data_IF_002490014242
#
_entry.id   IF_002490014242
#
_cell.length_a   1.000
_cell.length_b   1.000
_cell.length_c   1.000
_cell.angle_alpha   90.00
_cell.angle_beta   90.00
_cell.angle_gamma   90.00
#
_symmetry.space_group_name_H-M   'P 1'
#
loop_
_entity.id
_entity.type
_entity.pdbx_description
1 polymer ?
#
# COMPACT_ATOMS: atom_id res chain seq x y z
N UNK A 1 48.96 -3.00 19.26
CA UNK A 1 48.48 -1.89 18.28
C UNK A 1 47.45 -2.63 17.38
N UNK A 2 46.17 -2.94 17.71
CA UNK A 2 45.31 -3.69 17.41
C UNK A 2 44.47 -3.33 15.60
N UNK A 3 44.65 -3.85 15.05
CA UNK A 3 44.51 -3.88 13.80
C UNK A 3 43.07 -4.26 13.44
N UNK A 4 42.02 -3.12 13.89
CA UNK A 4 40.62 -3.20 13.48
C UNK A 4 40.52 -3.99 11.95
N UNK A 5 40.39 -5.43 11.97
CA UNK A 5 39.78 -5.76 10.93
C UNK A 5 38.58 -4.74 10.27
N UNK A 6 38.91 -4.57 8.71
CA UNK A 6 38.06 -3.80 8.16
C UNK A 6 36.43 -3.86 8.19
N UNK A 7 35.54 -3.41 8.66
CA UNK A 7 33.76 -3.86 8.59
C UNK A 7 33.36 -4.33 7.69
N UNK A 8 32.72 -5.06 7.52
CA UNK A 8 32.05 -5.40 6.46
C UNK A 8 31.20 -4.25 5.78
N UNK A 9 31.08 -4.31 4.27
CA UNK A 9 29.83 -2.79 3.89
C UNK A 9 28.46 -2.94 4.16
N UNK A 10 28.08 -4.33 4.78
CA UNK A 10 26.84 -4.22 5.20
C UNK A 10 26.19 -4.04 6.41
N UNK A 11 27.48 -3.92 7.43
CA UNK A 11 27.23 -4.13 8.64
C UNK A 11 27.11 -2.59 9.41
N UNK A 12 28.25 -1.71 8.62
CA UNK A 12 27.82 -0.12 8.01
C UNK A 12 26.89 0.05 7.49
N UNK A 13 25.79 -0.52 6.85
CA UNK A 13 24.67 -0.12 6.21
C UNK A 13 23.90 -0.49 7.40
N UNK A 14 23.72 -1.30 7.76
CA UNK A 14 22.48 -2.23 9.04
C UNK A 14 23.13 -1.23 10.39
N UNK A 15 24.26 -0.36 10.35
CA UNK A 15 24.04 0.56 11.83
C UNK A 15 23.25 2.13 11.15
N UNK A 16 23.90 2.81 9.96
CA UNK A 16 23.01 3.36 9.62
C UNK A 16 21.63 3.11 9.50
N UNK A 17 21.27 2.39 8.92
CA UNK A 17 19.39 1.69 8.95
C UNK A 17 18.82 1.68 10.08
N UNK A 18 19.99 1.49 11.19
CA UNK A 18 19.13 1.25 12.57
C UNK A 18 19.36 2.74 13.46
N UNK A 19 20.21 3.38 12.99
CA UNK A 19 20.35 4.37 13.08
C UNK A 19 18.87 6.07 12.65
N UNK A 20 18.69 5.58 11.88
CA UNK A 20 17.53 5.89 11.03
C UNK A 20 15.98 5.51 11.63
N UNK A 21 15.77 4.69 12.81
CA UNK A 21 14.82 4.22 13.83
C UNK A 21 14.11 3.06 12.84
N UNK A 22 14.90 2.21 12.35
CA UNK A 22 14.24 0.72 11.26
C UNK A 22 14.67 -0.63 12.44
N UNK A 23 13.38 -1.06 12.46
CA UNK A 23 13.51 -2.25 13.53
C UNK A 23 14.37 -3.09 13.31
N UNK A 24 15.46 -3.40 14.45
CA UNK A 24 16.19 -5.06 13.93
C UNK A 24 15.60 -6.29 13.77
N UNK A 25 14.20 -6.44 13.80
CA UNK A 25 14.11 -7.79 13.02
C UNK A 25 13.82 -7.11 11.77
N UNK A 26 13.43 -6.10 10.88
CA UNK A 26 13.49 -6.00 9.64
C UNK A 26 15.01 -6.04 8.78
N UNK A 27 15.72 -5.68 9.63
CA UNK A 27 17.27 -5.49 9.36
C UNK A 27 17.60 -6.83 8.92
N UNK A 28 17.43 -7.93 9.80
CA UNK A 28 18.01 -8.98 9.99
C UNK A 28 17.02 -9.86 8.98
N UNK A 29 16.01 -10.00 8.73
CA UNK A 29 15.70 -10.29 7.55
C UNK A 29 15.83 -9.74 5.93
N UNK A 30 15.81 -8.83 5.70
CA UNK A 30 16.81 -7.94 4.62
C UNK A 30 18.19 -8.30 4.64
N UNK A 31 19.14 -8.58 5.67
CA UNK A 31 20.59 -8.69 5.64
C UNK A 31 20.58 -10.75 4.83
N UNK A 32 19.08 -11.48 5.41
CA UNK A 32 18.98 -12.72 4.68
C UNK A 32 18.75 -12.66 3.57
N UNK A 33 17.89 -11.64 2.88
CA UNK A 33 17.75 -11.68 1.85
C UNK A 33 19.00 -11.52 0.87
N UNK A 34 19.42 -10.63 1.51
CA UNK A 34 20.78 -10.04 0.23
C UNK A 34 21.96 -11.05 0.30
N UNK A 35 21.66 -11.55 1.34
CA UNK A 35 22.68 -13.05 1.27
C UNK A 35 22.53 -13.56 0.58
N UNK A 36 21.44 -14.79 0.27
CA UNK A 36 20.68 -15.80 -0.55
C UNK A 36 20.63 -15.07 -2.00
N UNK A 37 20.99 -13.96 -2.14
CA UNK A 37 20.85 -13.34 -3.46
C UNK A 37 22.21 -13.37 -4.28
N UNK A 38 23.41 -13.39 -3.04
CA UNK A 38 24.89 -12.91 -3.27
C UNK A 38 25.60 -14.13 -3.61
N UNK A 39 24.97 -15.40 -2.67
CA UNK A 39 25.54 -16.94 -2.88
C UNK A 39 25.16 -17.45 -4.17
N UNK A 40 24.27 -17.07 -4.61
CA UNK A 40 23.91 -17.30 -6.30
C UNK A 40 24.82 -16.67 -7.26
N UNK A 41 25.56 -15.27 -6.83
CA UNK A 41 26.23 -14.35 -8.12
C UNK A 41 27.58 -14.66 -7.33
N UNK A 42 27.97 -15.35 -7.21
CA UNK A 42 29.71 -15.86 -6.64
C UNK A 42 30.49 -15.96 -7.97
N UNK A 43 30.30 -15.23 -9.01
CA UNK A 43 31.44 -14.94 -10.07
C UNK A 43 32.37 -13.41 -9.74
N UNK A 44 33.49 -14.26 -9.72
CA UNK A 44 34.73 -13.67 -10.07
C UNK A 44 34.86 -12.04 -10.13
N UNK A 45 34.95 -11.31 -9.29
CA UNK A 45 35.11 -9.94 -9.73
C UNK A 45 36.46 -9.65 -10.22
N UNK A 46 37.40 -9.96 -11.67
CA UNK A 46 38.27 -9.41 -12.17
C UNK A 46 38.02 -8.04 -11.89
N UNK A 47 39.24 -7.19 -11.27
CA UNK A 47 39.07 -5.91 -11.69
C UNK A 47 40.15 -5.73 -13.23
N UNK A 48 38.99 -5.35 -14.11
CA UNK A 48 39.79 -5.33 -15.10
C UNK A 48 39.57 -3.79 -15.29
N UNK A 49 40.55 -3.16 -15.65
CA UNK A 49 40.71 -1.44 -15.76
C UNK A 49 40.83 -1.30 -17.36
N UNK A 50 39.57 -0.33 -17.66
CA UNK A 50 39.57 0.41 -18.46
C UNK A 50 39.16 0.05 -19.96
N UNK A 51 38.21 -0.50 -20.34
CA UNK A 51 37.99 -0.95 -21.12
C UNK A 51 37.01 0.05 -22.23
N UNK A 52 37.37 0.78 -23.10
CA UNK A 52 36.04 1.41 -24.01
C UNK A 52 35.26 0.13 -24.39
N UNK A 53 34.14 0.03 -23.86
CA UNK A 53 32.81 -0.86 -24.37
C UNK A 53 31.78 -0.57 -24.16
N UNK A 54 31.18 -0.50 -25.40
CA UNK A 54 29.60 -0.33 -25.12
C UNK A 54 28.97 -0.39 -24.20
N UNK A 55 28.07 -0.19 -23.20
CA UNK A 55 27.23 -0.60 -22.43
C UNK A 55 25.78 -0.73 -23.10
N UNK A 56 25.63 -1.89 -22.67
CA UNK A 56 23.95 -2.18 -23.08
C UNK A 56 22.96 -2.51 -21.99
N UNK A 57 21.93 -1.94 -22.30
CA UNK A 57 20.80 -1.93 -21.22
C UNK A 57 19.96 -2.62 -21.06
N UNK A 58 19.65 -3.45 -20.15
CA UNK A 58 19.39 -5.18 -19.65
C UNK A 58 17.40 -4.86 -19.78
N UNK A 59 16.79 -5.58 -21.18
CA UNK A 59 15.70 -5.88 -20.74
C UNK A 59 15.32 -7.57 -20.72
N UNK A 60 14.12 -7.41 -20.44
CA UNK A 60 13.53 -9.00 -20.17
C UNK A 60 14.22 -10.36 -21.36
N UNK A 61 14.26 -9.73 -22.54
CA UNK A 61 15.08 -10.72 -23.91
C UNK A 61 16.97 -10.42 -24.16
N UNK A 62 17.16 -9.93 -22.68
CA UNK A 62 18.58 -9.13 -22.77
C UNK A 62 19.59 -10.18 -22.67
N UNK A 63 19.30 -11.69 -22.26
CA UNK A 63 19.76 -13.01 -22.00
C UNK A 63 19.95 -13.77 -23.57
N UNK A 64 18.83 -13.67 -24.05
CA UNK A 64 19.22 -14.40 -25.36
C UNK A 64 19.82 -13.23 -26.26
N UNK A 65 19.32 -11.50 -26.64
CA UNK A 65 20.16 -10.64 -26.52
C UNK A 65 21.28 -10.73 -26.56
N UNK A 66 21.78 -10.95 -25.96
CA UNK A 66 23.07 -10.69 -25.40
C UNK A 66 23.77 -12.04 -25.91
N UNK A 67 23.65 -13.21 -26.41
CA UNK A 67 24.17 -14.41 -26.21
C UNK A 67 24.29 -14.49 -27.94
N UNK A 68 23.05 -13.61 -28.94
CA UNK A 68 23.35 -13.35 -30.66
C UNK A 68 24.15 -12.45 -30.32
N UNK A 69 23.92 -11.00 -30.10
CA UNK A 69 25.10 -9.73 -30.02
C UNK A 69 26.57 -11.00 -29.88
N UNK A 70 26.76 -10.78 -29.03
CA UNK A 70 27.85 -12.10 -29.01
C UNK A 70 28.50 -12.67 -29.92
N UNK A 71 27.51 -13.40 -30.35
CA UNK A 71 28.15 -14.67 -31.51
C UNK A 71 28.23 -13.75 -32.63
N UNK A 72 27.38 -12.43 -32.80
CA UNK A 72 27.05 -12.17 -34.64
C UNK A 72 28.22 -10.70 -34.30
N UNK A 73 29.02 -10.61 -33.11
CA UNK A 73 29.93 -9.32 -32.85
C UNK A 73 30.86 -9.27 -34.20
N UNK A 74 31.42 -10.01 -34.50
CA UNK A 74 32.27 -10.18 -35.84
C UNK A 74 31.75 -9.28 -36.87
N UNK A 75 30.74 -9.06 -37.17
CA UNK A 75 29.88 -8.28 -37.92
C UNK A 75 30.11 -6.90 -37.92
N UNK A 76 29.60 -5.90 -36.94
CA UNK A 76 30.39 -4.91 -36.54
C UNK A 76 31.72 -4.75 -36.27
N UNK A 77 32.45 -5.38 -36.42
CA UNK A 77 34.25 -5.52 -36.32
C UNK A 77 34.56 -5.08 -37.75
N UNK A 78 33.46 -5.77 -38.77
CA UNK A 78 33.96 -5.85 -39.86
C UNK A 78 33.32 -4.65 -40.68
N UNK A 79 31.91 -4.17 -40.15
CA UNK A 79 31.30 -3.06 -41.45
C UNK A 79 31.82 -1.73 -40.51
N UNK A 80 32.66 -1.54 -39.27
CA UNK A 80 33.28 -0.63 -39.02
C UNK A 80 34.58 -0.35 -38.26
N UNK A 81 35.48 -0.65 -39.08
CA UNK A 81 37.09 -0.50 -38.24
C UNK A 81 37.30 0.69 -37.64
N UNK A 82 36.46 1.28 -38.36
CA UNK A 82 37.12 2.72 -37.36
C UNK A 82 36.83 3.74 -36.15
N UNK A 83 35.69 2.07 -35.93
CA UNK A 83 35.87 2.97 -34.48
C UNK A 83 36.38 1.62 -32.99
N UNK A 84 37.10 2.32 -32.42
CA UNK A 84 37.96 1.68 -31.61
C UNK A 84 36.68 0.42 -30.23
N UNK A 85 35.58 1.68 -29.68
CA UNK A 85 34.55 1.06 -29.35
C UNK A 85 34.54 -0.08 -29.43
N UNK A 86 34.02 -0.57 -31.04
CA UNK A 86 33.53 -2.31 -31.52
C UNK A 86 34.71 -3.48 -31.44
N UNK A 87 35.96 -2.81 -31.03
CA UNK A 87 37.43 -3.79 -30.90
C UNK A 87 36.40 -5.10 -30.07
N UNK A 88 36.11 -4.68 -28.95
CA UNK A 88 35.98 -6.18 -27.77
C UNK A 88 34.15 -5.39 -27.99
N UNK A 89 33.69 -7.32 -27.64
CA UNK A 89 32.13 -7.44 -27.47
C UNK A 89 31.34 -6.59 -26.06
N UNK A 90 30.16 -6.17 -26.27
CA UNK A 90 29.33 -4.85 -25.32
C UNK A 90 29.07 -5.74 -23.78
N UNK A 91 29.55 -4.48 -23.03
CA UNK A 91 28.93 -5.03 -21.63
C UNK A 91 27.68 -4.95 -21.29
N UNK A 92 27.42 -6.26 -21.04
CA UNK A 92 25.56 -6.22 -20.22
C UNK A 92 25.64 -5.15 -18.99
N UNK A 93 25.19 -4.39 -18.95
CA UNK A 93 24.55 -3.65 -17.52
C UNK A 93 23.47 -4.49 -17.16
N UNK A 94 23.78 -4.73 -15.62
CA UNK A 94 22.87 -5.47 -15.03
C UNK A 94 22.04 -4.55 -13.77
N UNK A 95 20.91 -4.59 -13.72
CA UNK A 95 20.25 -3.89 -12.24
C UNK A 95 21.02 -4.34 -11.22
N UNK A 96 21.64 -3.42 -10.44
CA UNK A 96 22.37 -3.64 -9.55
C UNK A 96 21.79 -4.31 -7.82
N UNK A 97 22.36 -5.64 -7.88
CA UNK A 97 22.36 -6.68 -7.06
C UNK A 97 21.36 -6.16 -5.92
N UNK A 98 20.64 -6.81 -5.28
CA UNK A 98 19.90 -6.16 -4.24
C UNK A 98 20.37 -6.17 -3.00
N UNK A 99 20.23 -4.23 -2.71
CA UNK A 99 20.78 -4.22 -1.51
C UNK A 99 20.05 -4.73 -0.21
N UNK A 100 20.99 -4.35 1.46
CA UNK A 100 20.16 -4.21 2.50
C UNK A 100 18.59 -2.92 2.45
N UNK A 101 19.54 -2.01 1.78
CA UNK A 101 18.38 -0.77 1.55
C UNK A 101 17.81 -0.45 0.24
N UNK A 102 17.90 -1.30 -0.69
CA UNK A 102 17.03 -1.81 -1.49
C UNK A 102 15.50 -2.21 -1.30
N UNK A 103 15.82 -3.43 0.34
CA UNK A 103 14.66 -4.35 0.75
C UNK A 103 14.44 -3.54 1.91
N UNK A 104 14.94 -2.82 2.09
CA UNK A 104 13.95 -1.96 3.48
C UNK A 104 13.41 -0.42 2.96
N UNK A 105 12.47 -0.21 3.26
CA UNK A 105 11.73 0.98 2.70
C UNK A 105 11.13 1.41 3.87
N UNK A 106 10.83 2.82 3.81
CA UNK A 106 10.14 3.65 4.64
C UNK A 106 8.57 3.11 5.53
N UNK A 107 7.93 2.40 4.29
CA UNK A 107 6.97 1.47 4.81
C UNK A 107 7.15 0.55 6.30
N UNK A 108 8.58 0.40 6.05
CA UNK A 108 8.80 -0.86 7.02
C UNK A 108 9.08 0.14 8.74
N UNK A 109 8.97 1.27 8.65
CA UNK A 109 8.96 1.95 9.49
C UNK A 109 7.57 2.16 10.04
N UNK A 110 7.37 1.45 11.26
CA UNK A 110 5.41 1.98 11.49
C UNK A 110 6.08 3.37 11.72
N UNK A 111 5.08 3.77 11.18
CA UNK A 111 4.45 5.19 11.72
C UNK A 111 2.85 5.10 12.59
N UNK A 112 3.37 5.19 13.65
CA UNK A 112 2.28 5.13 14.82
C UNK A 112 0.75 5.62 13.89
N UNK A 113 -0.61 5.07 13.58
CA UNK A 113 -1.68 5.44 12.56
C UNK A 113 -1.62 7.11 13.06
N UNK A 114 -1.68 8.16 12.57
CA UNK A 114 -1.56 9.31 12.82
C UNK A 114 -2.93 9.80 13.28
N UNK A 115 -3.50 9.39 14.29
CA UNK A 115 -4.57 10.49 15.03
C UNK A 115 -4.47 11.75 13.76
N UNK A 116 -5.34 11.88 13.23
CA UNK A 116 -5.14 13.38 12.99
C UNK A 116 -5.68 14.56 13.35
N UNK A 117 -5.19 14.89 14.02
CA UNK A 117 -4.77 16.16 15.07
C UNK A 117 -5.85 17.18 14.58
N UNK A 118 -7.29 17.33 14.78
CA UNK A 118 -7.48 18.60 14.29
C UNK A 118 -7.27 19.80 15.22
N UNK A 119 -7.29 21.17 14.62
CA UNK A 119 -6.41 22.47 15.07
C UNK A 119 -6.73 22.77 16.93
N UNK A 120 -8.72 22.17 16.65
CA UNK A 120 -9.15 22.04 18.10
C UNK A 120 -8.76 20.98 19.07
N UNK A 121 -7.88 20.16 19.00
CA UNK A 121 -7.31 18.97 19.60
C UNK A 121 -7.72 17.39 18.54
N UNK A 122 -7.45 16.42 19.34
CA UNK A 122 -7.80 15.02 19.47
C UNK A 122 -9.38 14.55 18.74
N UNK A 123 -9.40 13.74 17.34
CA UNK A 123 -10.81 13.12 17.17
C UNK A 123 -11.34 12.25 18.01
N UNK A 124 -12.35 12.40 18.80
CA UNK A 124 -12.65 11.49 20.26
C UNK A 124 -13.51 10.40 18.86
N UNK A 125 -13.29 9.29 19.15
CA UNK A 125 -14.10 8.30 18.57
C UNK A 125 -15.57 8.32 19.02
N UNK A 126 -17.08 8.37 18.16
CA UNK A 126 -17.93 8.43 18.42
C UNK A 126 -18.67 8.76 17.34
N UNK A 127 -19.97 9.06 17.68
CA UNK A 127 -21.28 9.74 16.46
C UNK A 127 -21.30 10.84 17.05
N UNK A 128 -20.81 11.85 15.88
CA UNK A 128 -20.92 13.29 16.10
C UNK A 128 -21.87 14.44 15.14
N UNK A 129 -22.36 15.29 16.26
CA UNK A 129 -23.43 16.07 14.53
C UNK A 129 -22.51 16.88 13.37
N UNK A 130 -23.29 16.75 12.35
CA UNK A 130 -22.90 17.13 11.60
C UNK A 130 -23.34 18.89 11.32
N UNK A 131 -22.44 20.01 10.91
CA UNK A 131 -22.52 21.04 10.94
C UNK A 131 -23.85 21.71 10.38
N UNK A 132 -25.03 22.45 10.78
CA UNK A 132 -25.83 22.28 10.24
C UNK A 132 -27.14 21.74 9.75
N UNK A 133 -26.58 20.53 10.59
CA UNK A 133 -28.37 19.34 10.14
C UNK A 133 -29.06 19.64 11.54
N UNK A 134 -30.34 19.51 11.19
CA UNK A 134 -31.58 19.49 11.73
C UNK A 134 -31.56 17.45 12.06
N UNK A 135 -31.52 16.89 11.38
CA UNK A 135 -31.67 15.43 12.22
C UNK A 135 -29.95 15.19 12.54
N UNK A 136 -28.97 15.42 13.00
CA UNK A 136 -27.86 15.19 13.80
C UNK A 136 -28.86 15.31 15.62
N UNK A 137 -29.92 16.13 15.10
CA UNK A 137 -30.20 16.13 17.04
C UNK A 137 -31.03 15.00 17.43
N UNK A 138 -31.72 13.93 16.17
CA UNK A 138 -32.11 12.56 16.24
C UNK A 138 -31.13 11.73 16.80
N UNK A 139 -29.96 11.53 16.82
CA UNK A 139 -29.02 10.85 16.10
C UNK A 139 -27.98 10.96 17.62
N UNK A 140 -27.86 9.33 17.69
CA UNK A 140 -27.15 8.78 18.81
C UNK A 140 -25.52 9.87 18.89
N UNK A 141 -25.51 10.46 20.08
CA UNK A 141 -24.24 11.47 19.87
C UNK A 141 -23.05 11.50 20.90
N UNK A 142 -22.90 10.11 20.97
CA UNK A 142 -22.09 8.97 21.70
C UNK A 142 -20.80 7.83 21.19
N UNK A 143 -19.66 8.04 22.82
CA UNK A 143 -18.96 6.78 21.66
C UNK A 143 -19.27 5.56 21.87
N UNK A 144 -20.72 5.22 22.50
CA UNK A 144 -21.12 3.64 22.84
C UNK A 144 -21.90 3.55 22.09
N UNK A 145 -22.65 2.46 21.36
CA UNK A 145 -23.74 2.19 21.33
C UNK A 145 -24.67 1.67 22.41
N UNK A 146 -25.86 1.50 22.77
CA UNK A 146 -26.44 1.01 23.78
C UNK A 146 -27.63 0.25 23.09
N UNK A 147 -27.47 -1.45 23.20
CA UNK A 147 -28.31 -1.97 22.48
C UNK A 147 -29.90 -1.71 23.19
N UNK A 148 -31.10 -1.65 22.30
CA UNK A 148 -32.47 -1.14 23.33
C UNK A 148 -32.64 -2.43 24.33
N UNK A 149 -32.82 -3.35 23.27
CA UNK A 149 -32.85 -4.56 24.24
C UNK A 149 -32.43 -5.54 24.96
N UNK A 150 -30.76 -5.57 25.01
CA UNK A 150 -29.89 -6.24 25.72
C UNK A 150 -29.59 -5.42 26.71
N UNK A 151 -29.03 -4.15 26.59
CA UNK A 151 -28.31 -3.39 27.58
C UNK A 151 -26.73 -3.86 27.11
N UNK A 152 -26.45 -3.90 25.80
CA UNK A 152 -25.11 -4.21 25.72
C UNK A 152 -24.28 -3.32 24.74
N UNK A 153 -23.45 -2.81 25.56
CA UNK A 153 -22.58 -1.28 24.92
C UNK A 153 -21.42 -1.64 24.05
N UNK A 154 -21.66 -1.29 22.43
CA UNK A 154 -20.65 -1.35 21.79
C UNK A 154 -19.68 -0.34 21.62
N UNK A 155 -18.45 0.04 21.95
CA UNK A 155 -17.99 1.10 21.93
C UNK A 155 -17.53 1.46 19.91
N UNK A 156 -17.20 2.46 20.24
CA UNK A 156 -16.91 2.75 18.47
C UNK A 156 -15.57 2.82 18.34
N UNK A 157 -15.06 2.39 17.27
CA UNK A 157 -13.61 2.63 17.41
C UNK A 157 -13.07 3.90 16.50
N UNK A 158 -14.45 4.69 15.96
CA UNK A 158 -13.74 5.84 14.69
C UNK A 158 -14.51 6.97 14.93
N UNK A 159 -14.57 8.11 14.54
CA UNK A 159 -15.12 9.60 14.32
C UNK A 159 -16.09 9.24 13.00
N UNK A 160 -17.50 9.21 13.51
CA UNK A 160 -18.62 9.46 12.50
C UNK A 160 -19.67 10.49 12.63
N UNK A 161 -19.51 10.92 11.27
CA UNK A 161 -20.46 11.79 10.53
C UNK A 161 -21.47 11.41 9.86
N UNK A 162 -22.78 12.20 10.14
CA UNK A 162 -23.48 11.65 8.87
C UNK A 162 -22.61 11.80 7.33
N UNK A 163 -23.28 10.57 6.69
CA UNK A 163 -22.24 10.70 5.09
C UNK A 163 -23.31 11.37 4.13
N UNK A 164 -24.82 11.95 4.09
CA UNK A 164 -25.32 11.79 3.01
C UNK A 164 -25.47 14.20 2.91
N UNK A 165 -24.89 14.61 3.99
CA UNK A 165 -24.69 15.96 4.00
C UNK A 165 -23.08 16.12 3.65
N UNK A 166 -22.13 15.49 3.68
CA UNK A 166 -20.65 15.08 3.24
C UNK A 166 -20.86 15.00 1.35
N UNK A 167 -21.90 14.72 0.99
CA UNK A 167 -21.60 14.35 -0.53
C UNK A 167 -20.70 13.27 -0.71
N UNK A 168 -21.38 12.34 0.19
CA UNK A 168 -20.14 11.10 -0.36
C UNK A 168 -21.32 9.72 -0.86
N UNK A 169 -20.64 10.35 -2.62
CA UNK A 169 -20.93 8.86 -3.34
C UNK A 169 -20.88 7.52 -3.51
N UNK A 170 -19.84 7.06 -2.37
CA UNK A 170 -19.45 5.95 -2.35
C UNK A 170 -20.26 4.98 -1.49
N UNK A 171 -21.23 5.28 -1.26
CA UNK A 171 -22.33 4.42 -0.24
C UNK A 171 -23.73 4.74 -0.78
N UNK A 172 -24.44 3.81 -1.24
CA UNK A 172 -25.39 3.25 -1.80
C UNK A 172 -26.76 4.87 -1.57
N UNK A 173 -26.85 4.62 -0.28
CA UNK A 173 -27.77 5.27 0.53
C UNK A 173 -27.64 6.56 -0.03
N UNK A 174 -25.93 7.39 0.60
CA UNK A 174 -25.68 8.66 0.43
C UNK A 174 -25.33 9.17 -1.23
N UNK A 175 -25.60 7.76 -1.92
CA UNK A 175 -25.25 8.33 -3.64
C UNK A 175 -26.92 8.46 -3.63
N UNK A 176 -28.22 7.72 -3.71
CA UNK A 176 -29.16 7.79 -4.00
C UNK A 176 -29.59 9.08 -3.22
N UNK A 177 -29.06 9.39 -2.41
CA UNK A 177 -29.96 11.07 -1.81
C UNK A 177 -29.18 12.27 -2.68
N UNK A 178 -28.20 11.75 -3.06
CA UNK A 178 -27.66 12.95 -3.84
C UNK A 178 -28.52 13.44 -5.50
N UNK A 179 -28.07 11.92 -6.02
CA UNK A 179 -28.79 11.63 -7.45
C UNK A 179 -30.30 12.48 -7.22
N UNK A 180 -31.21 12.10 -5.92
CA UNK A 180 -32.27 12.08 -6.43
C UNK A 180 -32.92 13.60 -5.85
N UNK A 181 -31.42 14.38 -4.98
CA UNK A 181 -31.79 15.84 -4.62
C UNK A 181 -32.77 15.52 -3.18
N UNK A 182 -32.22 14.73 -2.50
CA UNK A 182 -33.20 14.43 -1.19
C UNK A 182 -32.53 14.93 -0.36
N UNK A 183 -33.11 16.03 0.87
CA UNK A 183 -32.58 16.28 2.27
C UNK A 183 -32.37 15.01 2.79
N UNK A 184 -31.00 14.91 3.52
CA UNK A 184 -31.15 13.97 5.36
C UNK A 184 -32.75 14.36 5.91
N UNK A 185 -33.34 15.38 6.41
CA UNK A 185 -34.23 15.83 6.75
C UNK A 185 -35.97 14.68 6.38
N UNK A 186 -35.17 14.32 4.79
CA UNK A 186 -36.38 13.24 4.19
C UNK A 186 -36.07 11.46 5.23
N UNK A 187 -35.06 11.62 5.71
CA UNK A 187 -34.98 10.36 6.66
C UNK A 187 -35.67 9.85 7.81
N UNK A 188 -36.40 10.86 8.35
CA UNK A 188 -37.58 10.75 9.79
C UNK A 188 -38.39 9.55 9.56
N UNK A 189 -38.73 9.24 8.80
CA UNK A 189 -39.47 8.02 8.61
C UNK A 189 -38.77 6.63 8.30
N UNK A 190 -37.42 6.49 7.75
CA UNK A 190 -37.24 4.91 7.33
C UNK A 190 -36.75 4.20 8.97
N UNK A 191 -37.60 3.98 9.52
CA UNK A 191 -36.84 2.81 10.85
C UNK A 191 -37.15 1.45 9.73
N UNK A 192 -36.40 0.98 9.81
CA UNK A 192 -35.74 -0.54 9.06
C UNK A 192 -36.54 -1.41 10.14
N UNK A 193 -37.89 -1.65 10.14
CA UNK A 193 -38.27 -2.84 10.34
C UNK A 193 -37.89 -3.78 9.91
N UNK A 194 -37.24 -4.68 10.80
CA UNK A 194 -36.46 -5.80 10.56
C UNK A 194 -38.29 -7.01 10.18
N UNK A 195 -38.16 -7.57 9.17
CA UNK A 195 -39.61 -8.68 9.06
C UNK A 195 -39.13 -9.75 9.32
N UNK A 196 -39.07 -10.65 10.60
CA UNK A 196 -38.61 -11.76 10.62
C UNK A 196 -38.66 -12.80 9.23
N UNK A 197 -37.98 -13.57 9.28
CA UNK A 197 -38.53 -14.67 8.24
C UNK A 197 -39.43 -15.64 8.15
N UNK A 198 -40.41 -15.70 7.42
CA UNK A 198 -41.61 -16.44 6.94
C UNK A 198 -40.95 -18.13 7.47
N UNK A 199 -41.77 -18.34 8.19
CA UNK A 199 -41.61 -19.70 8.90
C UNK A 199 -41.47 -20.80 7.92
N UNK A 200 -42.82 -20.38 7.01
CA UNK A 200 -43.25 -21.57 5.34
C UNK A 200 -43.58 -20.74 4.84
N UNK A 201 -43.22 -20.63 3.75
CA UNK A 201 -43.90 -20.85 2.14
C UNK A 201 -44.41 -19.48 1.02
N UNK A 202 -44.48 -18.50 1.71
CA UNK A 202 -45.62 -17.20 1.88
C UNK A 202 -44.53 -16.20 0.77
N UNK A 203 -44.99 -15.21 -0.25
CA UNK A 203 -44.41 -14.42 -1.30
C UNK A 203 -44.41 -13.24 0.08
N UNK A 204 -42.73 -13.29 0.18
CA UNK A 204 -42.16 -12.38 0.94
C UNK A 204 -42.34 -10.77 0.52
N UNK A 205 -42.62 -10.95 -0.95
CA UNK A 205 -42.51 -9.54 -1.56
C UNK A 205 -43.86 -9.33 -1.53
N UNK A 206 -44.95 -9.83 -1.83
CA UNK A 206 -46.35 -9.46 -1.52
C UNK A 206 -46.58 -8.84 -0.71
N UNK A 207 -46.07 -9.26 0.73
CA UNK A 207 -46.01 -8.63 2.39
C UNK A 207 -45.40 -7.57 2.14
N UNK A 208 -44.39 -7.39 2.00
CA UNK A 208 -43.52 -6.17 2.12
C UNK A 208 -44.06 -5.20 1.26
N UNK A 209 -44.89 -4.94 0.19
CA UNK A 209 -45.72 -4.29 -0.47
C UNK A 209 -47.21 -3.77 0.08
N UNK A 210 -47.90 -5.28 0.47
CA UNK A 210 -49.25 -4.45 0.94
C UNK A 210 -48.73 -3.97 2.67
N UNK A 211 -47.94 -3.80 3.11
CA UNK A 211 -47.33 -3.44 4.79
C UNK A 211 -46.85 -1.76 4.43
N UNK A 212 -46.40 -1.83 3.60
CA UNK A 212 -46.30 -0.36 2.47
C UNK A 212 -47.27 0.53 2.08
N UNK A 213 -48.74 -0.23 2.05
CA UNK A 213 -49.86 1.19 1.91
C UNK A 213 -50.78 1.16 2.86
N UNK A 214 -49.96 0.94 4.10
CA UNK A 214 -50.92 1.26 5.47
C UNK A 214 -50.69 2.38 5.84
#
# INVERSE_FOLDING_TARGET
MNNAMPEKPQEVICKKLHERGYPKNVLQQGKKRADIKRVTRTDRRETKRGSRRIPFEYNSSSNSIGKVLCRLWHIFQRAYPQVGEFTAPPVMSYHRGKTIGSMVTLSNIKTNQRQTDTFLGLRTPGMYPCIGCTQCSNVIKDREFVHPGTGYRVPLQGHFTSQINLGNYRLPVSKHFIDMGHSADQLKYIVLEEIPPLRYGGNRELMLKQREVW
#
